data_IF_263810428944
#
_entry.id   IF_263810428944
#
_cell.length_a   1.000
_cell.length_b   1.000
_cell.length_c   1.000
_cell.angle_alpha   90.00
_cell.angle_beta   90.00
_cell.angle_gamma   90.00
#
_symmetry.space_group_name_H-M   'P 1'
#
loop_
_entity.id
_entity.type
_entity.pdbx_description
1 polymer ?
#
# COMPACT_ATOMS: atom_id res chain seq x y z
N UNK A 1 13.63 -11.28 25.92
CA UNK A 1 12.55 -10.22 26.62
C UNK A 1 11.64 -10.30 26.66
N UNK A 2 10.90 -9.47 27.55
CA UNK A 2 9.26 -9.66 27.42
C UNK A 2 9.18 -7.90 26.51
N UNK A 3 8.28 -8.32 26.05
CA UNK A 3 7.33 -7.09 25.57
C UNK A 3 6.01 -6.58 25.88
N UNK A 4 5.46 -6.98 27.10
CA UNK A 4 4.80 -6.69 27.76
C UNK A 4 4.02 -5.28 28.19
N UNK A 5 5.37 -4.47 28.22
CA UNK A 5 4.85 -3.00 28.60
C UNK A 5 4.85 -2.35 27.64
N UNK A 6 4.89 -2.79 26.26
CA UNK A 6 4.58 -2.07 25.08
C UNK A 6 3.47 -2.08 24.64
N UNK A 7 3.11 -1.06 23.99
CA UNK A 7 1.70 -0.60 22.88
C UNK A 7 1.79 -0.36 21.71
N UNK A 8 0.93 -0.40 21.16
CA UNK A 8 0.40 -0.25 19.92
C UNK A 8 -0.41 0.98 19.76
N UNK A 9 -0.39 1.87 19.70
CA UNK A 9 -1.56 3.45 19.00
C UNK A 9 -0.91 3.54 17.66
N UNK A 10 -2.35 5.00 17.11
CA UNK A 10 -1.82 5.78 16.70
C UNK A 10 -1.35 6.73 16.93
N UNK A 11 -0.46 7.29 16.22
CA UNK A 11 0.66 8.55 16.54
C UNK A 11 -0.28 9.86 16.77
N UNK A 12 0.13 10.42 17.85
CA UNK A 12 -0.01 11.69 17.88
C UNK A 12 0.74 12.95 16.97
N UNK A 13 0.41 13.90 16.91
CA UNK A 13 1.13 14.94 16.00
C UNK A 13 2.14 14.93 15.70
N UNK A 14 3.13 15.22 17.53
CA UNK A 14 4.34 15.23 17.48
C UNK A 14 5.40 13.92 17.12
N UNK A 15 4.77 12.80 17.04
CA UNK A 15 5.27 11.93 17.46
C UNK A 15 4.93 11.08 15.58
N UNK A 16 4.18 11.96 14.60
CA UNK A 16 3.59 11.92 13.38
C UNK A 16 4.97 12.77 13.05
N UNK A 17 5.26 13.92 13.50
CA UNK A 17 6.49 14.41 12.90
C UNK A 17 7.73 13.50 12.96
N UNK A 18 8.09 13.33 14.07
CA UNK A 18 9.02 12.22 14.28
C UNK A 18 9.33 11.65 13.20
N UNK A 19 8.38 10.62 12.59
CA UNK A 19 8.08 9.90 12.01
C UNK A 19 8.03 9.85 10.61
N UNK A 20 8.27 10.96 10.37
CA UNK A 20 8.20 11.78 8.89
C UNK A 20 9.82 11.96 8.79
N UNK A 21 10.57 12.53 10.32
CA UNK A 21 11.61 12.99 9.93
C UNK A 21 12.59 11.41 9.62
N UNK A 22 12.19 10.75 10.54
CA UNK A 22 12.68 9.04 10.37
C UNK A 22 12.94 8.51 9.42
N UNK A 23 11.61 9.22 8.89
CA UNK A 23 10.94 8.26 7.36
C UNK A 23 11.84 9.15 5.97
N UNK A 24 12.29 10.16 6.16
CA UNK A 24 12.95 11.17 5.44
C UNK A 24 14.37 10.68 5.37
N UNK A 25 14.98 10.88 6.35
CA UNK A 25 16.36 10.35 6.61
C UNK A 25 17.07 8.62 6.17
N UNK A 26 15.56 8.01 6.15
CA UNK A 26 16.11 6.26 6.02
C UNK A 26 15.44 6.27 4.29
N UNK A 27 14.49 6.32 4.09
CA UNK A 27 13.86 6.50 2.45
C UNK A 27 13.96 7.27 1.58
N UNK A 28 13.57 8.86 2.05
CA UNK A 28 13.74 9.72 1.55
C UNK A 28 15.46 9.76 0.90
N UNK A 29 16.55 9.70 1.54
CA UNK A 29 17.97 9.81 1.21
C UNK A 29 17.83 8.47 0.43
N UNK A 30 17.69 7.22 0.32
CA UNK A 30 17.40 6.32 -0.27
C UNK A 30 16.97 6.55 -1.74
N UNK A 31 16.20 7.32 -1.40
CA UNK A 31 15.31 7.65 -3.20
C UNK A 31 15.63 8.80 -3.87
N UNK A 32 17.10 9.86 -2.78
CA UNK A 32 17.80 10.57 -3.81
C UNK A 32 16.90 12.12 -3.36
N UNK A 33 15.98 11.93 -2.12
CA UNK A 33 15.24 12.95 -1.59
C UNK A 33 15.89 13.55 -0.78
N UNK A 34 15.81 14.89 -0.08
CA UNK A 34 16.06 15.59 1.13
C UNK A 34 15.26 15.03 1.97
N UNK A 35 15.69 15.54 3.15
CA UNK A 35 14.57 15.22 4.74
C UNK A 35 13.47 16.41 4.48
N UNK A 36 14.04 17.69 3.93
CA UNK A 36 12.98 18.72 3.94
C UNK A 36 12.38 18.84 2.89
N UNK A 37 12.88 18.06 1.82
CA UNK A 37 11.52 17.79 0.58
C UNK A 37 10.83 17.22 0.64
N UNK A 38 10.92 15.92 1.73
CA UNK A 38 10.72 14.69 2.12
C UNK A 38 9.31 15.04 3.39
N UNK A 39 9.60 15.84 3.90
CA UNK A 39 8.65 16.38 5.21
C UNK A 39 7.46 17.46 4.35
N UNK A 40 7.98 18.14 3.26
CA UNK A 40 7.47 18.87 2.24
C UNK A 40 6.10 18.12 1.48
N UNK A 41 6.55 17.16 1.46
CA UNK A 41 5.49 16.26 0.82
C UNK A 41 4.39 15.51 1.34
N UNK A 42 4.57 16.02 3.26
CA UNK A 42 3.70 15.42 3.72
C UNK A 42 2.26 16.24 3.75
N UNK A 43 2.00 17.71 4.04
CA UNK A 43 0.83 18.10 4.32
C UNK A 43 0.27 18.08 2.74
N UNK A 44 1.12 17.94 1.46
CA UNK A 44 0.29 17.62 0.32
C UNK A 44 -0.25 16.12 -0.15
N UNK A 45 -0.05 15.64 0.87
CA UNK A 45 -0.42 13.78 0.94
C UNK A 45 -1.67 14.00 1.87
N UNK A 46 -1.28 14.82 2.88
CA UNK A 46 -2.87 14.87 4.01
C UNK A 46 -3.92 15.54 3.30
N UNK A 47 -3.94 16.44 2.12
CA UNK A 47 -4.82 17.26 2.12
C UNK A 47 -4.94 16.06 0.58
N UNK A 48 -4.61 15.53 0.27
CA UNK A 48 -5.50 13.77 -0.63
C UNK A 48 -6.72 13.71 0.01
N UNK A 49 -7.22 13.30 -1.33
CA UNK A 49 -9.04 13.08 -0.74
C UNK A 49 -8.53 11.10 0.17
N UNK A 50 -7.48 10.96 -0.19
CA UNK A 50 -7.14 9.05 0.08
C UNK A 50 -6.33 9.44 1.82
N UNK A 51 -6.11 10.87 2.07
CA UNK A 51 -5.86 10.87 3.60
C UNK A 51 -6.96 11.36 4.55
N UNK A 52 -7.98 11.84 4.16
CA UNK A 52 -9.15 12.36 4.53
C UNK A 52 -9.92 11.16 5.70
N UNK A 53 -10.26 11.77 6.85
CA UNK A 53 -11.58 11.27 7.61
C UNK A 53 -10.76 9.94 8.16
N UNK A 54 -9.44 10.03 8.70
CA UNK A 54 -8.37 8.60 9.14
C UNK A 54 -8.13 8.08 8.33
N UNK A 55 -8.13 7.78 7.39
CA UNK A 55 -7.46 6.90 6.44
C UNK A 55 -6.22 6.46 5.97
N UNK A 56 -5.53 7.64 6.35
CA UNK A 56 -4.03 7.78 6.38
C UNK A 56 -3.54 7.92 7.57
N UNK A 57 -2.91 7.21 8.66
CA UNK A 57 -2.81 7.01 10.07
C UNK A 57 -1.20 6.89 10.11
N UNK A 58 -0.59 7.08 11.17
CA UNK A 58 0.79 6.73 11.64
C UNK A 58 0.35 5.98 12.82
N UNK A 59 1.39 4.92 12.89
CA UNK A 59 1.20 4.14 13.84
C UNK A 59 2.88 3.62 14.57
N UNK A 60 2.50 3.93 15.44
CA UNK A 60 3.82 3.67 16.53
C UNK A 60 3.97 3.02 17.84
N UNK A 61 4.80 2.04 18.11
CA UNK A 61 5.60 0.99 19.40
C UNK A 61 6.04 1.63 20.28
N UNK A 62 5.03 2.15 21.43
CA UNK A 62 5.89 3.20 22.42
C UNK A 62 5.51 1.93 23.69
N UNK A 63 6.24 2.75 25.16
CA UNK A 63 6.37 2.23 26.32
C UNK A 63 4.53 2.80 27.11
N UNK A 64 4.11 1.64 27.58
CA UNK A 64 2.84 2.07 28.53
C UNK A 64 3.40 3.07 29.28
N UNK A 65 4.40 3.39 29.64
CA UNK A 65 5.38 4.55 30.72
C UNK A 65 5.18 5.47 30.15
N UNK A 66 5.27 5.67 29.02
CA UNK A 66 5.59 6.96 28.11
C UNK A 66 4.71 7.38 27.04
N UNK A 67 3.34 7.34 26.35
CA UNK A 67 2.39 6.50 25.48
C UNK A 67 3.06 8.21 24.51
N UNK A 68 3.25 9.29 25.15
CA UNK A 68 3.34 10.18 23.94
C UNK A 68 4.65 10.57 23.23
N UNK A 69 5.89 9.88 24.71
CA UNK A 69 6.81 10.14 23.95
C UNK A 69 7.33 9.92 21.78
N UNK A 70 8.38 10.83 21.80
CA UNK A 70 8.93 10.81 20.62
C UNK A 70 10.05 9.39 20.74
N UNK A 71 10.51 8.79 21.43
CA UNK A 71 11.18 8.02 21.78
C UNK A 71 10.94 6.65 21.08
N UNK A 72 9.84 6.65 20.16
CA UNK A 72 9.23 5.51 20.04
C UNK A 72 10.07 3.98 19.47
N UNK A 73 9.61 3.41 19.65
CA UNK A 73 10.94 1.96 19.05
C UNK A 73 10.41 1.66 17.62
N UNK A 74 9.24 1.70 16.71
CA UNK A 74 9.30 1.31 15.71
C UNK A 74 7.96 2.47 15.16
N UNK A 75 7.86 2.93 13.92
CA UNK A 75 6.92 3.27 13.29
C UNK A 75 6.19 2.92 12.01
N UNK A 76 5.29 3.01 11.60
CA UNK A 76 4.95 2.53 10.08
C UNK A 76 3.73 3.98 9.63
N UNK A 77 3.63 4.18 8.17
CA UNK A 77 1.70 4.95 7.71
C UNK A 77 1.25 3.29 7.28
N UNK A 78 -0.12 3.78 7.63
CA UNK A 78 -1.32 2.57 7.39
C UNK A 78 -2.24 3.74 6.19
N UNK A 79 -2.67 3.16 5.19
CA UNK A 79 -3.88 3.45 4.59
C UNK A 79 -5.06 3.15 4.71
N UNK A 80 -5.87 3.03 4.84
CA UNK A 80 -7.08 2.29 5.03
C UNK A 80 -7.41 2.59 3.35
N UNK A 81 -8.04 1.41 2.55
CA UNK A 81 -8.69 1.45 1.29
C UNK A 81 -10.22 0.91 1.34
N UNK A 82 -11.06 0.99 0.27
CA UNK A 82 -11.84 0.23 -0.04
C UNK A 82 -11.54 -0.90 -0.84
N UNK A 83 -12.07 -2.38 -0.34
CA UNK A 83 -11.96 -3.36 -0.65
C UNK A 83 -12.77 -4.42 -1.12
N UNK A 84 -13.08 -5.22 -2.02
CA UNK A 84 -13.86 -6.27 -2.39
C UNK A 84 -13.44 -7.48 -1.91
N UNK A 85 -13.52 -8.27 -1.63
CA UNK A 85 -13.27 -9.69 -0.91
C UNK A 85 -14.45 -10.63 -1.62
N UNK A 86 -13.85 -11.74 -1.64
CA UNK A 86 -14.52 -12.73 -2.39
C UNK A 86 -14.11 -13.88 -1.60
N UNK A 87 -14.90 -14.72 -0.78
CA UNK A 87 -14.54 -16.21 -0.30
C UNK A 87 -14.99 -17.32 -1.00
N UNK A 88 -14.28 -18.42 -0.70
CA UNK A 88 -14.49 -19.34 -1.63
C UNK A 88 -16.58 -19.95 -1.18
N UNK A 89 -17.10 -20.18 -2.17
CA UNK A 89 -18.61 -20.74 -2.06
C UNK A 89 -19.38 -18.93 -2.19
N UNK A 90 -19.12 -17.96 -2.05
CA UNK A 90 -19.99 -16.96 -1.96
C UNK A 90 -20.01 -16.72 -3.25
N UNK A 91 -21.53 -16.14 -4.13
CA UNK A 91 -21.81 -15.70 -5.73
C UNK A 91 -21.63 -14.12 -5.72
N UNK A 92 -21.13 -13.67 -4.80
CA UNK A 92 -20.81 -12.15 -4.68
C UNK A 92 -19.99 -11.65 -3.79
N UNK A 93 -18.89 -10.65 -4.27
CA UNK A 93 -18.21 -10.14 -2.95
C UNK A 93 -18.70 -9.59 -2.22
N UNK A 94 -17.92 -9.24 -1.10
CA UNK A 94 -18.38 -8.21 0.12
C UNK A 94 -17.34 -6.82 -0.07
N UNK A 95 -17.84 -5.89 -0.10
CA UNK A 95 -17.43 -4.85 0.53
C UNK A 95 -16.64 -4.83 2.37
N UNK A 96 -15.58 -4.25 1.99
CA UNK A 96 -14.90 -3.69 3.30
C UNK A 96 -13.69 -2.74 3.43
N UNK A 97 -12.52 -2.92 4.42
CA UNK A 97 -11.68 -1.89 4.53
C UNK A 97 -10.28 -3.28 4.24
N UNK A 98 -8.98 -2.44 3.76
CA UNK A 98 -7.96 -3.27 3.67
C UNK A 98 -7.01 -2.25 3.98
N UNK A 99 -5.94 -2.53 4.34
CA UNK A 99 -4.87 -1.48 4.66
C UNK A 99 -3.17 -1.83 3.55
N UNK A 100 -3.08 -1.11 3.27
CA UNK A 100 -1.41 -0.43 2.81
C UNK A 100 -0.71 -0.02 3.65
N UNK A 101 0.13 -1.11 3.84
CA UNK A 101 1.42 -0.30 5.35
C UNK A 101 2.48 -0.34 4.40
N UNK A 102 3.56 0.94 4.52
CA UNK A 102 4.29 1.50 4.08
C UNK A 102 4.93 2.07 5.64
N UNK A 103 6.47 2.69 4.66
CA UNK A 103 7.46 3.24 5.48
C UNK A 103 7.81 2.69 7.17
N UNK A 104 7.40 1.10 7.09
CA UNK A 104 7.59 0.87 8.15
C UNK A 104 9.29 1.03 9.18
N UNK A 105 9.81 1.63 10.04
CA UNK A 105 10.59 1.71 10.95
C UNK A 105 10.94 1.55 12.01
N UNK A 106 12.26 1.08 11.89
CA UNK A 106 12.85 0.77 13.52
C UNK A 106 14.02 1.70 13.68
N UNK A 107 14.39 2.50 14.74
CA UNK A 107 15.74 3.31 14.47
C UNK A 107 16.96 2.50 14.54
N UNK A 108 17.76 3.06 14.10
CA UNK A 108 18.79 2.33 14.45
C UNK A 108 19.80 1.63 15.81
N UNK A 109 19.26 1.95 16.62
CA UNK A 109 19.81 1.91 17.89
C UNK A 109 18.92 1.08 18.93
N UNK A 110 17.22 0.83 18.19
CA UNK A 110 16.24 0.06 18.02
C UNK A 110 16.37 -1.68 17.68
N UNK A 111 17.49 -1.88 16.33
CA UNK A 111 17.40 -2.63 15.15
C UNK A 111 17.91 -4.07 16.12
N UNK A 112 17.69 -5.19 15.99
CA UNK A 112 18.23 -6.49 15.85
C UNK A 112 17.73 -6.77 17.50
N UNK A 113 17.00 -5.72 18.32
CA UNK A 113 16.04 -6.31 19.61
C UNK A 113 14.63 -6.32 19.57
N UNK A 114 13.96 -6.78 18.54
CA UNK A 114 12.86 -7.24 17.94
C UNK A 114 11.43 -6.01 18.35
N UNK A 115 11.74 -5.18 18.45
CA UNK A 115 10.71 -4.35 18.29
C UNK A 115 10.08 -4.16 17.22
N UNK A 116 10.79 -4.38 15.38
CA UNK A 116 9.85 -4.71 14.23
C UNK A 116 8.62 -5.73 14.33
N UNK A 117 9.65 -7.13 15.08
CA UNK A 117 8.80 -8.17 15.20
C UNK A 117 7.03 -7.56 15.93
N UNK A 118 7.27 -7.17 17.45
CA UNK A 118 6.79 -6.84 18.24
C UNK A 118 5.40 -5.83 17.63
N UNK A 119 6.02 -5.05 17.21
CA UNK A 119 5.34 -4.01 16.15
C UNK A 119 4.54 -4.58 14.97
N UNK A 120 4.83 -5.27 14.36
CA UNK A 120 4.16 -5.57 13.45
C UNK A 120 3.07 -6.78 14.03
N UNK A 121 3.42 -7.83 14.92
CA UNK A 121 2.96 -8.63 15.25
C UNK A 121 1.36 -7.74 16.06
N UNK A 122 1.48 -6.66 16.79
CA UNK A 122 0.07 -5.87 17.54
C UNK A 122 -0.31 -5.01 16.27
N UNK A 123 0.13 -5.30 15.63
CA UNK A 123 -0.56 -4.06 14.26
C UNK A 123 -1.55 -5.12 13.49
N UNK A 124 -1.40 -6.23 14.02
CA UNK A 124 -2.34 -7.05 13.60
C UNK A 124 -3.85 -7.10 14.01
N UNK A 125 -3.58 -7.07 15.34
CA UNK A 125 -4.67 -6.57 16.35
C UNK A 125 -5.25 -5.21 16.18
N UNK A 126 -4.43 -4.39 16.06
CA UNK A 126 -4.54 -3.00 15.57
C UNK A 126 -5.77 -2.65 14.37
N UNK A 127 -4.75 -3.51 13.54
CA UNK A 127 -6.07 -3.66 12.14
C UNK A 127 -7.40 -4.34 12.43
N UNK A 128 -7.53 -5.39 12.75
CA UNK A 128 -8.19 -6.75 13.04
C UNK A 128 -8.92 -7.35 13.94
N UNK A 129 -9.65 -5.68 15.11
CA UNK A 129 -9.31 -6.14 16.28
C UNK A 129 -11.47 -7.35 16.45
N UNK A 130 -11.14 -7.35 15.52
CA UNK A 130 -12.44 -8.54 15.44
C UNK A 130 -11.62 -10.21 15.30
N UNK A 131 -10.46 -10.08 14.64
CA UNK A 131 -9.86 -11.75 14.95
C UNK A 131 -8.99 -11.55 15.80
N UNK A 132 -8.09 -10.65 16.24
CA UNK A 132 -7.25 -10.73 16.95
C UNK A 132 -7.49 -9.21 18.22
N UNK A 133 -8.60 -9.74 18.92
CA UNK A 133 -8.16 -8.87 20.20
C UNK A 133 -7.29 -8.73 21.26
N UNK A 134 -6.42 -7.59 21.34
CA UNK A 134 -5.60 -7.32 22.42
C UNK A 134 -5.54 -6.01 22.78
N UNK A 135 -6.87 -5.47 23.59
CA UNK A 135 -6.92 -4.58 24.08
C UNK A 135 -5.85 -3.42 25.29
N UNK A 136 -4.69 -4.92 26.23
CA UNK A 136 -3.99 -4.03 26.95
C UNK A 136 -3.02 -4.11 26.20
N UNK A 137 -2.49 -5.06 25.19
CA UNK A 137 -1.31 -3.84 23.93
C UNK A 137 -1.60 -2.87 22.73
N UNK A 138 -3.12 -2.67 23.19
CA UNK A 138 -3.77 -2.29 21.56
C UNK A 138 -4.60 -1.28 22.54
N UNK A 139 -4.98 -0.53 22.89
CA UNK A 139 -5.80 0.46 23.24
C UNK A 139 -6.63 0.85 22.51
N UNK A 140 -5.99 1.51 21.49
CA UNK A 140 -7.06 1.97 20.25
C UNK A 140 -6.74 1.30 18.91
N UNK A 141 -7.69 0.78 18.25
CA UNK A 141 -7.88 0.10 17.09
C UNK A 141 -8.51 1.15 16.08
N UNK A 142 -8.35 0.99 14.94
CA UNK A 142 -8.83 1.12 13.53
C UNK A 142 -10.27 1.69 13.66
N UNK A 143 -10.64 2.73 13.23
CA UNK A 143 -12.43 2.35 13.25
C UNK A 143 -12.99 2.02 12.07
N UNK A 144 -12.03 1.48 10.67
CA UNK A 144 -12.04 0.43 9.89
C UNK A 144 -11.37 -0.82 9.94
N UNK A 145 -12.09 -1.98 10.19
CA UNK A 145 -11.83 -3.08 10.60
C UNK A 145 -11.55 -3.26 9.50
N UNK A 146 -9.81 -4.11 9.54
CA UNK A 146 -8.84 -4.54 7.60
C UNK A 146 -9.91 -5.54 7.65
N UNK A 147 -10.04 -6.25 6.40
CA UNK A 147 -10.15 -7.63 5.80
C UNK A 147 -9.08 -8.32 5.36
N UNK A 148 -8.39 -7.79 5.41
CA UNK A 148 -6.52 -8.09 4.42
C UNK A 148 -6.19 -6.47 4.56
N UNK A 149 -4.67 -6.65 4.57
CA UNK A 149 -3.78 -5.58 5.18
C UNK A 149 -2.34 -6.25 3.96
N UNK A 150 -1.73 -5.22 3.15
CA UNK A 150 -0.99 -5.54 2.44
C UNK A 150 0.68 -4.84 2.77
N UNK A 151 1.63 -5.28 2.45
CA UNK A 151 2.81 -4.91 2.29
C UNK A 151 4.15 -4.96 1.26
N UNK A 152 4.74 -3.83 0.88
CA UNK A 152 6.06 -4.31 -0.12
C UNK A 152 7.43 -4.48 0.74
N UNK A 153 7.53 -5.54 0.85
CA UNK A 153 8.88 -6.01 1.68
C UNK A 153 10.28 -5.61 1.08
N UNK A 154 10.97 -4.49 1.74
CA UNK A 154 12.14 -4.24 1.14
C UNK A 154 13.33 -5.36 2.37
N UNK A 155 12.92 -5.77 2.67
CA UNK A 155 13.46 -7.13 4.00
C UNK A 155 13.30 -8.56 3.81
N UNK A 156 12.63 -8.97 2.69
CA UNK A 156 12.34 -10.38 1.99
C UNK A 156 11.27 -10.86 3.13
N UNK A 157 11.39 -12.06 3.44
CA UNK A 157 10.18 -12.66 4.00
C UNK A 157 10.26 -12.42 5.67
N UNK A 158 11.44 -11.40 6.19
CA UNK A 158 11.37 -11.07 7.25
C UNK A 158 9.32 -11.28 8.03
N UNK A 159 8.76 -10.53 7.25
CA UNK A 159 7.38 -10.12 7.84
C UNK A 159 6.62 -11.87 7.99
N UNK A 160 7.10 -12.37 7.90
CA UNK A 160 6.10 -13.86 8.22
C UNK A 160 6.28 -14.14 9.36
N UNK A 161 7.59 -14.19 10.12
CA UNK A 161 7.42 -14.06 11.83
C UNK A 161 6.99 -13.45 12.42
N UNK A 162 6.05 -12.43 12.16
CA UNK A 162 5.25 -11.19 12.79
C UNK A 162 4.13 -11.79 13.11
N UNK A 163 3.73 -13.04 14.16
CA UNK A 163 2.33 -13.81 14.53
C UNK A 163 1.71 -12.82 14.88
N UNK A 164 0.38 -12.53 15.09
CA UNK A 164 -0.68 -12.09 15.82
C UNK A 164 -0.52 -12.85 17.21
N UNK A 165 -1.16 -13.79 17.12
CA UNK A 165 -1.71 -14.63 18.08
C UNK A 165 -0.89 -16.24 18.32
N UNK A 166 0.02 -16.93 19.05
CA UNK A 166 0.16 -18.12 18.84
C UNK A 166 -0.74 -19.26 18.32
N UNK A 167 -0.61 -19.90 17.58
CA UNK A 167 -0.93 -21.18 16.04
C UNK A 167 -1.18 -20.05 15.08
N UNK A 168 -1.34 -19.05 14.91
CA UNK A 168 -1.70 -18.16 13.37
C UNK A 168 0.04 -17.81 13.10
N UNK A 169 -0.51 -17.76 11.72
CA UNK A 169 0.54 -17.38 10.69
C UNK A 169 0.58 -15.91 10.25
N UNK A 170 1.84 -15.74 10.30
CA UNK A 170 1.97 -14.19 10.40
C UNK A 170 1.82 -13.42 8.65
N UNK A 171 3.06 -12.52 8.35
CA UNK A 171 2.33 -12.11 6.84
C UNK A 171 2.43 -13.45 5.83
N UNK A 172 1.97 -13.59 4.86
CA UNK A 172 2.11 -14.49 3.88
C UNK A 172 2.70 -14.02 2.69
N UNK A 173 4.33 -14.10 2.08
CA UNK A 173 4.50 -13.67 0.89
C UNK A 173 3.94 -14.22 -0.52
N UNK A 174 2.95 -13.04 -0.95
CA UNK A 174 2.38 -13.42 -2.01
C UNK A 174 3.32 -13.21 -3.23
N UNK A 175 3.70 -13.92 -4.66
CA UNK A 175 4.35 -13.74 -5.83
C UNK A 175 3.64 -12.68 -6.56
N UNK A 176 4.19 -11.77 -6.87
CA UNK A 176 3.95 -10.45 -7.83
C UNK A 176 4.54 -11.06 -8.83
N UNK A 177 3.74 -11.05 -10.28
CA UNK A 177 4.15 -10.95 -11.66
C UNK A 177 4.73 -9.60 -12.28
N UNK A 178 6.07 -10.11 -12.45
CA UNK A 178 7.18 -9.49 -13.02
C UNK A 178 6.86 -9.43 -14.44
N UNK A 179 6.86 -8.21 -15.58
CA UNK A 179 6.72 -8.28 -16.84
C UNK A 179 8.22 -7.21 -16.67
N UNK A 180 8.94 -7.34 -17.19
CA UNK A 180 10.66 -6.85 -17.77
C UNK A 180 10.79 -6.80 -19.26
N UNK A 181 10.56 -5.52 -19.86
CA UNK A 181 11.19 -4.83 -20.94
C UNK A 181 12.69 -4.21 -20.96
N UNK A 182 13.35 -5.32 -21.48
CA UNK A 182 14.88 -3.91 -21.59
C UNK A 182 14.71 -2.98 -22.78
N UNK A 183 15.45 -1.84 -22.46
CA UNK A 183 14.90 -0.80 -23.35
C UNK A 183 15.82 -0.95 -24.56
N UNK A 184 16.77 -1.87 -24.49
CA UNK A 184 17.70 -2.15 -25.41
C UNK A 184 17.27 -3.41 -26.40
N UNK A 185 16.07 -4.11 -25.84
CA UNK A 185 15.30 -5.06 -26.56
C UNK A 185 13.86 -4.33 -28.02
N UNK A 186 13.45 -3.42 -27.11
CA UNK A 186 12.10 -1.90 -27.74
C UNK A 186 12.75 -1.99 -29.34
N UNK A 187 12.59 -2.85 -30.43
CA UNK A 187 12.06 -1.92 -31.67
C UNK A 187 11.25 -1.10 -32.07
N UNK A 188 11.43 0.66 -31.95
CA UNK A 188 10.56 1.18 -32.43
C UNK A 188 10.42 1.36 -33.40
N UNK A 189 8.81 0.67 -34.13
CA UNK A 189 7.99 0.72 -35.03
C UNK A 189 8.67 2.03 -36.42
N UNK A 190 9.08 2.48 -37.16
CA UNK A 190 9.62 3.33 -38.14
C UNK A 190 8.08 3.94 -37.86
N UNK A 191 7.80 5.48 -37.86
CA UNK A 191 6.77 6.07 -37.79
C UNK A 191 5.54 5.46 -39.32
N UNK A 192 5.73 4.92 -40.17
CA UNK A 192 5.00 4.70 -41.59
C UNK A 192 4.47 3.47 -40.79
N UNK A 193 4.80 2.76 -39.85
CA UNK A 193 4.15 1.44 -39.39
C UNK A 193 2.52 1.71 -38.69
N UNK A 194 1.65 1.91 -39.34
CA UNK A 194 0.11 1.75 -38.94
C UNK A 194 0.34 1.98 -37.26
N UNK A 195 -0.28 3.30 -37.06
CA UNK A 195 -0.72 3.55 -35.85
C UNK A 195 -1.62 2.60 -35.41
N UNK A 196 -0.66 2.04 -34.13
CA UNK A 196 -1.85 1.37 -33.42
C UNK A 196 -2.86 2.52 -32.96
N UNK A 197 -3.84 2.24 -32.72
CA UNK A 197 -4.80 3.16 -32.01
C UNK A 197 -4.69 3.38 -30.48
N UNK A 198 -3.54 3.90 -30.01
CA UNK A 198 -3.25 4.02 -28.49
C UNK A 198 -3.44 5.37 -28.26
N UNK A 199 -4.53 5.44 -27.51
CA UNK A 199 -4.64 7.38 -27.20
C UNK A 199 -3.98 7.44 -25.37
N UNK A 200 -3.15 8.21 -25.80
CA UNK A 200 -2.56 8.60 -24.56
C UNK A 200 -3.49 9.13 -23.28
N UNK A 201 -3.28 8.87 -22.15
CA UNK A 201 -4.31 9.68 -21.24
C UNK A 201 -3.58 10.65 -20.31
N UNK A 202 -4.38 11.76 -20.47
CA UNK A 202 -3.97 12.99 -19.63
C UNK A 202 -4.65 12.02 -18.01
N UNK A 203 -4.08 12.93 -17.07
CA UNK A 203 -4.49 12.67 -15.76
C UNK A 203 -5.65 12.54 -15.58
N UNK A 204 -6.81 13.41 -16.08
CA UNK A 204 -8.31 13.34 -15.89
C UNK A 204 -8.71 12.11 -16.43
N UNK A 205 -7.75 11.64 -17.76
CA UNK A 205 -8.71 10.52 -18.70
C UNK A 205 -8.51 9.47 -17.70
N UNK A 206 -7.06 8.82 -17.18
CA UNK A 206 -6.78 8.25 -16.49
C UNK A 206 -7.75 7.76 -15.25
N UNK A 207 -8.27 9.09 -14.44
CA UNK A 207 -9.44 9.12 -13.89
C UNK A 207 -10.82 8.43 -14.19
N UNK A 208 -11.40 8.55 -15.18
CA UNK A 208 -11.90 8.11 -15.63
C UNK A 208 -11.91 6.85 -16.02
N UNK A 209 -10.94 6.41 -16.51
CA UNK A 209 -10.89 4.75 -17.12
C UNK A 209 -10.50 4.12 -15.48
N UNK A 210 -10.35 4.33 -14.32
CA UNK A 210 -10.21 3.42 -13.57
C UNK A 210 -11.57 3.71 -12.90
N UNK A 211 -12.64 5.12 -12.70
CA UNK A 211 -13.66 4.63 -12.39
C UNK A 211 -14.29 3.76 -13.06
N UNK A 212 -14.75 3.36 -14.00
CA UNK A 212 -15.01 2.91 -15.23
C UNK A 212 -14.48 1.53 -14.64
N UNK A 213 -13.45 0.89 -14.87
CA UNK A 213 -12.99 -0.06 -14.44
C UNK A 213 -13.33 -1.01 -13.16
N UNK A 214 -13.87 0.05 -12.00
CA UNK A 214 -14.31 -0.52 -10.58
C UNK A 214 -15.64 -1.02 -11.15
N UNK A 215 -16.85 -0.90 -12.00
CA UNK A 215 -17.62 -1.96 -11.97
C UNK A 215 -17.31 -3.21 -12.68
N UNK A 216 -16.18 -3.52 -13.31
CA UNK A 216 -15.94 -4.80 -13.50
C UNK A 216 -15.38 -5.55 -12.73
N UNK A 217 -14.35 -4.85 -11.62
CA UNK A 217 -13.59 -5.99 -10.31
C UNK A 217 -14.30 -6.79 -9.88
N UNK A 218 -16.09 -6.84 -9.73
CA UNK A 218 -16.82 -8.03 -9.27
C UNK A 218 -16.44 -8.91 -10.08
N UNK A 219 -16.93 -8.73 -11.16
CA UNK A 219 -16.73 -9.95 -11.99
C UNK A 219 -15.74 -10.70 -12.31
N UNK A 220 -14.69 -10.03 -12.65
CA UNK A 220 -13.22 -10.50 -12.53
C UNK A 220 -12.98 -11.29 -11.48
N UNK A 221 -13.38 -10.94 -9.93
CA UNK A 221 -13.14 -11.32 -9.19
C UNK A 221 -14.04 -13.09 -9.30
N UNK A 222 -15.62 -12.96 -9.58
CA UNK A 222 -16.45 -14.37 -9.90
C UNK A 222 -15.57 -15.36 -10.89
N UNK A 223 -14.73 -14.37 -11.86
CA UNK A 223 -14.23 -15.43 -13.23
C UNK A 223 -13.03 -16.22 -12.50
N UNK A 224 -12.39 -15.31 -11.85
CA UNK A 224 -10.93 -16.04 -10.74
C UNK A 224 -11.51 -17.23 -9.90
N UNK A 225 -12.71 -17.01 -9.57
CA UNK A 225 -12.67 -18.04 -8.13
C UNK A 225 -13.66 -19.48 -9.25
N UNK A 226 -14.21 -19.12 -10.41
CA UNK A 226 -14.51 -20.25 -11.46
C UNK A 226 -13.17 -21.06 -11.45
N UNK A 227 -11.97 -20.40 -11.77
CA UNK A 227 -10.97 -21.37 -11.73
C UNK A 227 -10.21 -21.91 -10.53
N UNK A 228 -10.10 -20.83 -9.63
CA UNK A 228 -10.17 -21.62 -8.40
C UNK A 228 -10.95 -21.52 -7.27
N UNK A 229 -11.64 -22.34 -7.26
CA UNK A 229 -13.43 -22.45 -6.32
C UNK A 229 -13.00 -22.35 -4.61
N UNK A 230 -11.66 -23.01 -4.31
CA UNK A 230 -10.94 -22.88 -2.76
C UNK A 230 -10.30 -22.16 -2.53
N UNK A 231 -10.58 -20.68 -3.40
CA UNK A 231 -9.57 -19.85 -3.05
C UNK A 231 -10.04 -18.45 -2.06
N UNK A 232 -9.78 -17.48 -1.44
CA UNK A 232 -10.07 -16.16 -1.47
C UNK A 232 -9.64 -15.43 -2.02
N UNK A 233 -10.16 -14.65 -2.55
CA UNK A 233 -9.95 -13.15 -3.53
C UNK A 233 -10.23 -12.17 -3.28
N UNK A 234 -9.36 -10.80 -3.17
CA UNK A 234 -9.39 -9.65 -2.76
C UNK A 234 -9.24 -9.12 -4.15
N UNK A 235 -9.57 -7.67 -4.30
CA UNK A 235 -9.57 -6.44 -4.93
C UNK A 235 -9.35 -5.00 -4.20
N UNK A 236 -8.07 -4.35 -4.40
CA UNK A 236 -8.37 -2.95 -3.60
C UNK A 236 -9.46 -2.46 -4.95
N UNK A 237 -10.04 -1.75 -4.50
CA UNK A 237 -10.82 -1.09 -5.12
C UNK A 237 -9.84 0.18 -5.99
N UNK A 238 -9.69 0.17 -7.40
CA UNK A 238 -9.05 1.08 -8.13
C UNK A 238 -10.00 2.57 -8.14
N UNK A 239 -10.22 2.99 -7.04
CA UNK A 239 -10.68 4.72 -6.95
C UNK A 239 -10.20 5.58 -7.40
N UNK A 240 -10.72 6.71 -8.14
CA UNK A 240 -9.89 7.95 -8.25
C UNK A 240 -8.68 8.42 -7.42
N UNK A 241 -9.15 8.56 -5.99
CA UNK A 241 -8.17 8.83 -5.23
C UNK A 241 -7.17 8.48 -4.48
N UNK A 242 -6.82 6.84 -5.38
CA UNK A 242 -5.76 6.06 -4.92
C UNK A 242 -4.81 6.12 -6.32
N UNK A 243 -5.39 6.50 -7.57
CA UNK A 243 -4.23 7.27 -8.46
C UNK A 243 -3.85 8.71 -7.99
N UNK A 244 -4.16 9.16 -7.33
CA UNK A 244 -4.27 10.71 -7.22
C UNK A 244 -2.63 10.45 -5.93
N UNK A 245 -3.27 9.70 -4.59
CA UNK A 245 -1.83 9.62 -4.16
C UNK A 245 -0.24 8.93 -5.27
N UNK A 246 -0.46 8.09 -6.11
CA UNK A 246 0.48 8.02 -6.72
C UNK A 246 0.84 8.77 -7.82
N UNK A 247 0.47 9.36 -8.51
CA UNK A 247 0.47 10.60 -9.14
C UNK A 247 0.89 11.93 -8.24
N UNK A 248 0.59 12.54 -7.11
CA UNK A 248 0.92 13.21 -6.05
C UNK A 248 2.57 12.89 -5.85
N UNK A 249 2.92 11.51 -5.76
CA UNK A 249 3.91 11.09 -5.32
C UNK A 249 5.01 11.03 -6.36
N UNK A 250 4.39 10.93 -7.62
CA UNK A 250 5.26 10.99 -9.21
C UNK A 250 5.26 12.65 -9.51
N UNK A 251 4.40 13.24 -9.22
CA UNK A 251 4.87 14.93 -10.09
C UNK A 251 5.82 15.28 -8.66
N UNK A 252 5.89 14.77 -7.36
CA UNK A 252 6.91 15.61 -6.64
C UNK A 252 8.26 14.92 -6.77
N UNK A 253 8.71 13.94 -7.47
CA UNK A 253 9.91 13.30 -7.68
C UNK A 253 10.66 14.22 -8.75
N UNK A 254 11.53 14.36 -9.04
CA UNK A 254 12.45 15.39 -10.14
C UNK A 254 12.00 15.00 -11.34
N UNK A 255 11.68 15.56 -11.87
CA UNK A 255 11.37 15.58 -13.71
C UNK A 255 10.41 14.78 -13.69
N UNK A 256 9.08 14.97 -12.65
CA UNK A 256 7.48 14.39 -12.57
C UNK A 256 6.61 15.38 -13.64
N UNK A 257 6.85 16.84 -13.32
CA UNK A 257 6.18 17.70 -13.68
C UNK A 257 6.24 18.09 -15.36
N UNK A 258 7.26 17.63 -15.92
CA UNK A 258 7.64 17.17 -17.46
C UNK A 258 6.38 16.12 -18.16
N UNK A 259 5.81 15.17 -17.44
CA UNK A 259 5.00 14.32 -18.55
C UNK A 259 3.48 14.92 -18.65
N UNK A 260 3.20 14.71 -19.96
CA UNK A 260 1.88 14.95 -20.54
C UNK A 260 1.20 13.80 -20.60
N UNK A 261 1.58 12.46 -20.02
CA UNK A 261 1.01 11.57 -20.56
C UNK A 261 0.58 10.45 -19.19
N UNK A 262 0.04 9.68 -18.47
CA UNK A 262 -0.24 9.45 -17.10
C UNK A 262 -0.80 7.60 -17.78
N UNK A 263 -1.11 7.59 -18.64
CA UNK A 263 -1.91 6.34 -19.23
C UNK A 263 -1.76 6.62 -20.58
N UNK A 264 -2.20 4.97 -20.82
CA UNK A 264 -2.90 4.59 -22.32
C UNK A 264 -3.69 3.57 -22.47
N UNK A 265 -4.89 3.94 -23.49
CA UNK A 265 -5.83 3.50 -23.87
C UNK A 265 -6.02 2.57 -25.23
N UNK A 266 -6.51 1.60 -25.52
CA UNK A 266 -6.77 0.61 -26.66
C UNK A 266 -8.18 0.84 -27.42
N UNK A 267 -8.08 2.53 -28.14
CA UNK A 267 -9.79 2.70 -28.17
C UNK A 267 -10.78 1.62 -28.54
N UNK A 268 -11.94 1.70 -28.30
CA UNK A 268 -12.85 0.69 -28.31
C UNK A 268 -12.80 -0.47 -27.87
N UNK A 269 -11.91 -1.11 -26.88
CA UNK A 269 -11.37 -1.82 -25.75
C UNK A 269 -11.68 -1.47 -24.89
N UNK A 270 -11.82 -2.21 -23.73
CA UNK A 270 -11.52 -2.18 -22.19
C UNK A 270 -10.36 -1.84 -21.77
N UNK A 271 -9.35 -2.65 -22.42
CA UNK A 271 -8.01 -2.48 -21.81
C UNK A 271 -7.21 -1.25 -22.35
N UNK A 272 -6.72 -1.07 -20.60
CA UNK A 272 -5.76 0.08 -20.19
C UNK A 272 -4.33 -0.37 -19.73
N UNK A 273 -3.46 0.81 -19.84
CA UNK A 273 -2.28 0.66 -18.37
C UNK A 273 -2.26 2.36 -17.93
N UNK A 274 -2.33 1.98 -16.69
CA UNK A 274 -1.65 3.18 -16.23
C UNK A 274 -0.20 3.28 -15.46
N UNK A 275 0.51 4.58 -15.34
CA UNK A 275 1.95 4.41 -14.84
C UNK A 275 1.65 5.72 -13.60
N UNK A 276 2.71 5.43 -13.20
CA UNK A 276 3.27 6.34 -11.72
C UNK A 276 4.94 6.12 -12.51
N UNK A 277 5.63 7.69 -12.06
CA UNK A 277 7.14 6.88 -11.71
C UNK A 277 7.46 7.52 -10.15
N UNK A 278 7.71 6.42 -9.55
CA UNK A 278 8.50 6.22 -7.89
C UNK A 278 9.51 6.13 -8.33
N UNK A 279 10.60 7.10 -7.28
CA UNK A 279 11.88 7.66 -6.82
C UNK A 279 12.23 6.23 -5.94
N UNK A 280 11.42 5.61 -4.85
CA UNK A 280 11.38 4.26 -3.99
C UNK A 280 12.33 3.12 -5.06
N UNK A 281 11.25 3.07 -6.00
CA UNK A 281 11.90 1.84 -7.40
C UNK A 281 12.71 2.63 -8.40
N UNK A 282 13.93 2.20 -8.82
CA UNK A 282 13.95 3.00 -10.31
C UNK A 282 13.17 2.81 -11.55
N UNK A 283 12.18 2.16 -11.39
CA UNK A 283 11.71 1.67 -12.20
C UNK A 283 9.96 2.31 -12.51
N UNK A 284 9.69 2.53 -13.65
CA UNK A 284 7.94 3.07 -13.42
C UNK A 284 7.39 1.96 -13.34
N UNK A 285 6.39 2.56 -12.37
CA UNK A 285 5.14 1.63 -11.88
C UNK A 285 3.86 1.34 -13.01
N UNK A 286 3.74 0.26 -13.72
CA UNK A 286 2.48 -0.30 -14.71
C UNK A 286 1.99 -0.85 -14.16
N UNK A 287 0.39 -0.55 -13.87
CA UNK A 287 -0.57 -0.71 -13.66
C UNK A 287 -1.47 -1.37 -14.95
N UNK A 288 -1.23 -2.81 -15.58
CA UNK A 288 -1.93 -3.15 -15.95
C UNK A 288 -2.97 -4.31 -15.83
N UNK A 289 -4.42 -4.41 -16.55
CA UNK A 289 -5.64 -4.93 -16.26
C UNK A 289 -4.66 -6.74 -16.65
N UNK A 290 -4.19 -7.05 -15.26
CA UNK A 290 -4.09 -8.12 -15.32
C UNK A 290 -4.71 -8.81 -13.91
N UNK A 291 -5.65 -9.57 -13.82
CA UNK A 291 -6.70 -9.88 -12.30
C UNK A 291 -5.46 -10.51 -11.80
N UNK A 292 -5.28 -9.89 -10.39
CA UNK A 292 -4.22 -10.63 -9.38
C UNK A 292 -4.90 -11.06 -8.67
N UNK A 293 -4.23 -12.27 -8.38
CA UNK A 293 -5.07 -13.80 -7.79
C UNK A 293 -3.92 -13.13 -6.26
N UNK A 294 -4.50 -12.83 -5.14
CA UNK A 294 -3.74 -12.62 -3.76
C UNK A 294 -4.45 -14.14 -2.58
N UNK A 295 -3.79 -14.79 -2.32
CA UNK A 295 -3.85 -15.69 -1.46
C UNK A 295 -4.46 -15.24 -0.08
N UNK A 296 -5.94 -15.14 0.47
CA UNK A 296 -6.11 -14.86 1.95
C UNK A 296 -6.59 -16.51 2.18
N UNK A 297 -5.26 -16.71 3.73
CA UNK A 297 -5.64 -18.02 4.55
C UNK A 297 -7.26 -17.52 5.27
N UNK A 298 -7.99 -18.71 5.89
CA UNK A 298 -8.85 -18.98 6.56
C UNK A 298 -8.42 -18.23 7.72
#
# INVERSE_FOLDING_TARGET
MSFGHLVVKPASEAQVHEAQLRSGAYWGVRAGVSIDDFLKLHPVLQQGVFAKNGKLQYWVLVSKDDLESTGFYASCQVLARDILTLHPGQTSPSSGFGHAISFVIVPPEHRGKGYAQCFMSLLHSALAPHRYPNILQVPTTTSRPSSVSVLYSAVGDYYARCIPVAGESGWIQQKSWRTTWPLSSIRIPPKKAISLPVELLSESDVTKVLDSDDTLVPADLLELQKKNPKKTFFAFVPTSPLNTYFLTMSKLAMGGLSNNAWGAQIPGSKDFMTWSRSQFCSTRRFELRKTQSAKASK
#
